data_IF_041323483074
#
_entry.id   IF_041323483074
#
_cell.length_a   1.000
_cell.length_b   1.000
_cell.length_c   1.000
_cell.angle_alpha   90.00
_cell.angle_beta   90.00
_cell.angle_gamma   90.00
#
_symmetry.space_group_name_H-M   'P 1'
#
loop_
_entity.id
_entity.type
_entity.pdbx_description
1 polymer ?
#
# COMPACT_ATOMS: atom_id res chain seq x y z
N UNK A 1 -11.07 -3.20 14.95
CA UNK A 1 -9.72 -3.51 13.83
C UNK A 1 -8.82 -4.57 14.28
N UNK A 2 -8.76 -6.12 13.01
CA UNK A 2 -8.20 -6.89 13.45
C UNK A 2 -6.65 -6.74 12.86
N UNK A 3 -6.20 -6.07 11.87
CA UNK A 3 -4.91 -5.23 11.92
C UNK A 3 -4.87 -4.46 12.61
N UNK A 4 -3.14 -4.08 12.55
CA UNK A 4 -2.76 -2.66 13.02
C UNK A 4 -2.36 -2.14 11.64
N UNK A 5 -2.16 -0.69 11.50
CA UNK A 5 -1.40 -0.18 10.58
C UNK A 5 -0.73 1.45 11.00
N UNK A 6 0.23 1.49 9.98
CA UNK A 6 1.43 2.66 9.85
C UNK A 6 1.09 3.31 8.75
N UNK A 7 1.86 4.52 8.84
CA UNK A 7 1.82 5.67 7.56
C UNK A 7 2.99 6.14 7.35
N UNK A 8 3.22 5.62 5.94
CA UNK A 8 5.11 6.07 5.98
C UNK A 8 4.92 6.98 5.21
N UNK A 9 5.64 8.03 4.69
CA UNK A 9 6.29 9.13 3.80
C UNK A 9 7.92 8.70 3.20
N UNK A 10 7.74 8.59 1.76
CA UNK A 10 8.66 8.80 1.38
C UNK A 10 9.33 9.71 0.42
N UNK A 11 10.46 10.58 0.57
CA UNK A 11 10.81 11.44 -0.11
C UNK A 11 11.78 11.28 -1.06
N UNK A 12 11.25 10.90 -2.78
CA UNK A 12 12.51 10.30 -3.58
C UNK A 12 12.83 11.35 -4.37
N UNK A 13 12.74 12.51 -4.13
CA UNK A 13 13.20 13.85 -5.00
C UNK A 13 15.18 13.47 -4.77
N UNK A 14 15.49 14.09 -5.61
CA UNK A 14 15.01 14.32 -6.99
C UNK A 14 14.60 13.26 -7.94
N UNK A 15 14.08 12.26 -7.90
CA UNK A 15 14.33 11.12 -8.87
C UNK A 15 12.72 11.35 -9.46
N UNK A 16 11.56 11.53 -7.87
CA UNK A 16 10.40 11.98 -8.44
C UNK A 16 9.77 13.04 -7.81
N UNK A 17 8.84 13.98 -8.20
CA UNK A 17 9.25 15.53 -7.89
C UNK A 17 8.10 15.29 -6.44
N UNK A 18 6.99 14.80 -6.24
CA UNK A 18 6.43 14.60 -4.88
C UNK A 18 6.62 13.97 -3.81
N UNK A 19 6.28 13.98 -2.64
CA UNK A 19 6.56 13.33 -1.30
C UNK A 19 5.33 12.51 -1.99
N UNK A 20 5.60 10.98 -1.70
CA UNK A 20 4.59 9.77 -1.55
C UNK A 20 4.11 9.18 -0.13
N UNK A 21 3.22 8.80 -0.20
CA UNK A 21 2.33 8.32 1.52
C UNK A 21 1.84 7.03 1.30
N UNK A 22 2.00 6.21 2.15
CA UNK A 22 1.14 4.83 2.14
C UNK A 22 0.67 4.38 3.85
N UNK A 23 -0.19 3.35 3.84
CA UNK A 23 -0.56 3.07 4.82
C UNK A 23 -0.12 1.78 4.73
N UNK A 24 1.04 1.09 5.62
CA UNK A 24 0.88 -0.56 5.62
C UNK A 24 -0.06 -1.06 6.69
N UNK A 25 -0.44 -2.27 6.54
CA UNK A 25 -1.60 -2.97 7.25
C UNK A 25 -0.82 -4.52 7.41
N UNK A 26 -1.16 -4.70 8.79
CA UNK A 26 -0.46 -5.95 9.59
C UNK A 26 -1.26 -6.82 10.08
N UNK A 27 -1.74 -8.05 9.80
CA UNK A 27 -2.57 -8.87 10.98
C UNK A 27 -1.97 -8.58 12.29
N UNK A 28 -3.03 -8.52 13.81
CA UNK A 28 -2.35 -7.95 14.92
C UNK A 28 -2.64 -9.71 15.81
N UNK A 29 -2.88 -10.53 15.35
CA UNK A 29 -2.32 -11.97 15.73
C UNK A 29 -1.86 -12.33 14.84
N UNK A 30 -0.67 -12.75 15.42
CA UNK A 30 0.28 -13.86 14.61
C UNK A 30 -0.29 -15.10 14.69
N UNK A 31 -0.44 -15.55 13.07
CA UNK A 31 -1.40 -17.21 13.20
C UNK A 31 -0.35 -18.33 13.92
N UNK A 32 -0.90 -18.67 15.03
CA UNK A 32 -0.33 -19.62 15.58
C UNK A 32 -0.71 -20.48 14.67
N UNK A 33 0.91 -21.28 13.71
CA UNK A 33 0.78 -22.03 12.55
C UNK A 33 1.44 -23.30 13.70
N UNK A 34 0.44 -23.99 13.59
CA UNK A 34 1.19 -25.66 14.32
C UNK A 34 1.20 -26.57 12.84
N UNK A 35 1.28 -25.73 11.44
CA UNK A 35 1.49 -26.41 10.46
C UNK A 35 3.19 -25.35 10.61
N UNK A 36 4.02 -26.71 9.96
CA UNK A 36 5.80 -25.82 9.59
C UNK A 36 5.30 -24.39 9.05
N UNK A 37 5.61 -23.18 9.35
CA UNK A 37 5.91 -22.32 8.47
C UNK A 37 6.61 -22.17 7.51
N UNK A 38 7.62 -23.25 7.04
CA UNK A 38 8.35 -23.76 5.91
C UNK A 38 7.42 -23.87 4.66
N UNK A 39 6.12 -24.04 4.89
CA UNK A 39 5.57 -24.51 3.92
C UNK A 39 4.48 -23.55 3.07
N UNK A 40 4.15 -22.38 3.85
CA UNK A 40 3.80 -21.30 2.97
C UNK A 40 3.70 -20.15 2.71
N UNK A 41 3.00 -19.41 1.29
CA UNK A 41 3.85 -18.55 0.73
C UNK A 41 3.02 -17.59 1.04
N UNK A 42 4.22 -16.35 1.98
CA UNK A 42 3.11 -15.40 2.00
C UNK A 42 3.62 -14.09 0.59
N UNK A 43 2.52 -13.63 1.02
CA UNK A 43 2.38 -12.49 -0.21
C UNK A 43 2.09 -10.89 0.61
N UNK A 44 2.67 -10.04 -0.04
CA UNK A 44 2.02 -8.36 0.55
C UNK A 44 1.04 -7.91 -1.00
N UNK A 45 0.34 -7.21 -0.94
CA UNK A 45 -1.09 -6.74 -1.64
C UNK A 45 -1.29 -5.33 -1.51
N UNK A 46 -1.00 -4.58 -2.72
CA UNK A 46 -0.87 -3.42 -2.98
C UNK A 46 -2.17 -2.74 -3.58
N UNK A 47 -2.65 -1.75 -2.83
CA UNK A 47 -4.07 -1.42 -3.12
C UNK A 47 -3.74 0.39 -3.43
N UNK A 48 -4.51 0.50 -5.16
CA UNK A 48 -4.88 1.68 -5.66
C UNK A 48 -5.80 2.18 -5.89
N UNK A 49 -5.87 3.31 -5.16
CA UNK A 49 -7.15 3.63 -5.09
C UNK A 49 -8.08 4.72 -6.57
N UNK A 50 -8.88 4.57 -6.64
CA UNK A 50 -9.77 5.13 -7.87
C UNK A 50 -9.37 7.23 -7.94
N UNK A 51 -9.80 7.66 -9.01
CA UNK A 51 -10.23 8.90 -8.74
C UNK A 51 -10.97 9.22 -7.75
N UNK A 52 -10.63 10.61 -6.69
CA UNK A 52 -11.61 11.09 -5.73
C UNK A 52 -11.88 10.05 -4.96
N UNK A 53 -10.71 9.24 -4.43
CA UNK A 53 -10.71 8.47 -3.57
C UNK A 53 -9.64 8.03 -2.68
N UNK A 54 -9.63 7.95 -1.92
CA UNK A 54 -8.41 7.50 -0.77
C UNK A 54 -7.73 5.97 -0.28
N UNK A 55 -6.36 6.08 0.06
CA UNK A 55 -5.82 5.05 0.31
C UNK A 55 -6.57 4.23 1.45
N UNK A 56 -7.63 4.73 2.30
CA UNK A 56 -8.06 4.61 3.70
C UNK A 56 -9.67 3.20 2.81
N UNK A 57 -9.82 3.70 1.47
CA UNK A 57 -11.00 3.31 0.46
C UNK A 57 -11.28 1.69 0.98
N UNK A 58 -9.98 1.21 0.89
CA UNK A 58 -10.18 -0.40 0.93
C UNK A 58 -9.71 -0.66 2.62
N UNK A 59 -9.84 -0.29 3.58
CA UNK A 59 -9.96 -0.75 4.87
C UNK A 59 -10.66 -1.85 5.30
N UNK A 60 -11.64 -1.55 4.73
CA UNK A 60 -12.61 -3.03 5.17
C UNK A 60 -12.21 -4.16 4.32
N UNK A 61 -12.10 -4.46 3.18
CA UNK A 61 -11.75 -5.50 2.39
C UNK A 61 -10.60 -5.71 2.79
N UNK A 62 -9.55 -4.93 3.15
CA UNK A 62 -8.00 -5.55 4.44
C UNK A 62 -8.38 -6.09 5.24
N UNK A 63 -9.23 -5.54 6.23
CA UNK A 63 -9.32 -6.14 7.14
C UNK A 63 -10.06 -7.93 7.17
N UNK A 64 -10.91 -8.11 5.81
CA UNK A 64 -11.29 -9.13 5.39
C UNK A 64 -10.28 -10.37 4.98
N UNK A 65 -9.45 -9.62 3.90
CA UNK A 65 -8.23 -10.53 3.35
C UNK A 65 -7.40 -10.95 4.89
N UNK A 66 -7.11 -10.04 5.18
CA UNK A 66 -6.20 -10.05 6.85
C UNK A 66 -6.48 -11.30 7.50
N UNK A 67 -7.46 -10.92 7.91
CA UNK A 67 -8.57 -12.41 8.83
C UNK A 67 -8.24 -13.82 8.35
N UNK A 68 -8.56 -14.51 7.24
CA UNK A 68 -8.02 -15.48 7.27
C UNK A 68 -7.48 -15.73 5.84
N UNK A 69 -6.51 -17.26 5.99
CA UNK A 69 -5.51 -17.52 4.73
C UNK A 69 -6.76 -17.22 3.78
N UNK A 70 -5.97 -17.22 2.17
CA UNK A 70 -6.98 -17.07 0.80
C UNK A 70 -7.20 -18.48 0.82
N UNK A 71 -8.56 -18.93 0.50
CA UNK A 71 -8.66 -20.33 -0.65
C UNK A 71 -8.17 -20.09 -1.89
N UNK A 72 -6.11 -19.97 -1.68
CA UNK A 72 -5.78 -20.05 -3.14
C UNK A 72 -4.52 -20.35 -2.52
N UNK A 73 -4.28 -21.44 -3.49
CA UNK A 73 -2.84 -22.61 -3.55
C UNK A 73 -2.34 -22.54 -4.60
N UNK A 74 -0.84 -21.93 -4.07
CA UNK A 74 -0.01 -21.87 -5.15
C UNK A 74 0.15 -23.30 -6.00
N UNK A 75 1.04 -23.10 -6.90
CA UNK A 75 1.00 -23.90 -8.08
C UNK A 75 1.83 -25.38 -7.11
N UNK A 76 2.51 -25.02 -6.33
CA UNK A 76 3.00 -26.33 -5.11
C UNK A 76 1.93 -26.74 -4.54
N UNK A 77 0.95 -26.46 -4.15
CA UNK A 77 -0.46 -27.10 -3.13
C UNK A 77 -0.44 -26.07 -1.48
N UNK A 78 1.26 -25.13 -1.72
CA UNK A 78 1.39 -24.66 -0.01
C UNK A 78 0.45 -23.31 -0.24
N UNK A 79 -0.03 -23.58 0.98
CA UNK A 79 -1.17 -21.98 1.03
C UNK A 79 -1.01 -20.94 1.05
N UNK A 80 -1.45 -19.89 0.71
CA UNK A 80 -1.30 -18.39 0.40
C UNK A 80 -1.71 -17.83 1.96
N UNK A 81 -1.02 -16.98 1.87
CA UNK A 81 -0.86 -16.27 3.14
C UNK A 81 -0.78 -14.42 2.96
N UNK A 82 -1.46 -14.14 2.89
CA UNK A 82 -1.31 -12.63 3.13
C UNK A 82 -0.77 -11.64 4.02
N UNK A 83 0.32 -11.65 3.60
CA UNK A 83 1.57 -10.80 5.30
C UNK A 83 1.10 -9.85 5.68
N UNK A 84 0.51 -8.88 4.51
CA UNK A 84 0.32 -7.27 4.96
C UNK A 84 -0.01 -6.72 3.64
N UNK A 85 -0.85 -5.60 3.73
CA UNK A 85 -1.16 -4.58 2.73
C UNK A 85 -0.58 -3.41 2.55
N UNK A 86 -0.43 -2.69 1.57
CA UNK A 86 -0.16 -1.53 1.49
C UNK A 86 -1.17 -1.00 0.45
N UNK A 87 -1.35 0.36 0.87
CA UNK A 87 -2.19 0.81 0.15
C UNK A 87 -1.64 2.81 0.09
N UNK A 88 -1.24 2.84 -1.01
CA UNK A 88 -0.65 3.84 -1.45
C UNK A 88 -1.64 4.95 -1.84
N UNK A 89 -1.68 6.46 -1.77
CA UNK A 89 -2.25 8.17 -2.00
C UNK A 89 -1.33 8.78 -3.18
N UNK A 90 -2.16 8.74 -4.15
CA UNK A 90 -2.06 9.51 -5.15
C UNK A 90 -1.63 10.92 -4.86
N UNK A 91 -0.44 11.65 -5.42
CA UNK A 91 0.00 12.62 -4.91
C UNK A 91 -0.94 13.79 -4.61
N UNK A 92 -1.92 14.17 -5.15
CA UNK A 92 -3.05 15.15 -4.96
C UNK A 92 -4.00 14.92 -4.72
N UNK A 93 -4.11 13.31 -3.83
CA UNK A 93 -5.63 13.06 -3.27
C UNK A 93 -5.43 13.38 -1.70
N UNK A 94 -6.07 13.28 -0.80
CA UNK A 94 -6.18 12.92 0.41
C UNK A 94 -5.04 13.67 1.35
N UNK A 95 -4.42 13.47 2.16
CA UNK A 95 -3.36 14.09 3.25
C UNK A 95 -2.28 13.92 2.44
N UNK A 96 -1.64 13.47 1.33
CA UNK A 96 -0.90 13.90 0.12
C UNK A 96 -0.94 15.24 -0.60
N UNK A 97 -2.59 15.29 -0.92
CA UNK A 97 -2.57 16.64 -1.14
C UNK A 97 -2.14 17.91 -0.44
N UNK A 98 -2.14 17.50 1.14
CA UNK A 98 -1.81 18.76 1.81
C UNK A 98 -0.55 18.73 1.95
N UNK A 99 0.13 17.28 1.89
CA UNK A 99 1.82 16.93 1.88
C UNK A 99 2.69 17.87 1.08
N UNK A 100 1.87 18.03 -0.31
CA UNK A 100 2.77 18.21 -1.00
C UNK A 100 1.71 19.83 -1.98
N UNK A 101 1.16 20.26 -0.96
CA UNK A 101 0.39 21.22 -1.60
C UNK A 101 1.35 22.35 -2.27
N UNK A 102 2.58 23.04 -1.75
CA UNK A 102 3.12 24.05 -1.87
C UNK A 102 4.12 23.02 -3.79
N UNK A 103 4.09 22.25 -3.61
CA UNK A 103 5.07 21.27 -4.87
C UNK A 103 3.72 21.66 -5.95
N UNK A 104 2.43 21.65 -5.57
CA UNK A 104 1.10 21.10 -6.76
C UNK A 104 0.80 23.08 -6.92
N UNK A 105 1.26 23.53 -6.32
CA UNK A 105 0.90 25.37 -6.46
C UNK A 105 2.39 25.52 -7.60
N UNK A 106 3.33 25.42 -7.37
CA UNK A 106 4.44 25.54 -8.13
C UNK A 106 4.43 24.97 -9.40
N UNK A 107 3.73 24.11 -9.68
CA UNK A 107 3.76 22.95 -10.66
C UNK A 107 2.87 24.16 -12.66
N UNK A 108 3.80 23.76 -12.99
CA UNK A 108 2.61 24.62 -14.74
C UNK A 108 2.65 23.22 -15.59
N UNK A 109 2.64 22.63 -14.87
CA UNK A 109 2.64 21.16 -15.77
C UNK A 109 1.62 20.18 -15.51
N UNK A 110 0.08 21.36 -15.10
CA UNK A 110 -1.34 20.31 -14.98
C UNK A 110 -1.78 19.48 -14.12
N UNK A 111 -2.92 18.84 -13.74
CA UNK A 111 -3.14 18.36 -13.02
C UNK A 111 -2.32 16.24 -13.02
N UNK A 112 -2.05 16.30 -11.59
CA UNK A 112 -1.51 14.80 -11.30
C UNK A 112 -2.17 13.90 -12.30
N UNK A 113 -1.16 13.24 -13.29
CA UNK A 113 -1.63 12.55 -14.24
C UNK A 113 -2.03 10.72 -13.67
N UNK A 114 -2.02 9.95 -14.56
CA UNK A 114 -2.19 8.43 -14.13
C UNK A 114 -1.22 7.56 -14.03
N UNK A 115 0.25 8.38 -14.65
CA UNK A 115 1.46 8.27 -15.16
C UNK A 115 2.46 8.49 -13.91
N UNK A 116 1.90 9.98 -13.42
CA UNK A 116 2.40 10.23 -12.13
C UNK A 116 2.07 9.59 -10.82
N UNK A 117 1.00 9.28 -10.81
CA UNK A 117 0.54 8.07 -9.52
C UNK A 117 1.28 6.83 -9.97
N UNK A 118 1.57 6.50 -11.02
CA UNK A 118 2.06 5.10 -11.10
C UNK A 118 3.44 5.27 -10.86
N UNK A 119 4.31 6.40 -11.46
CA UNK A 119 5.35 6.37 -10.67
C UNK A 119 5.76 7.04 -9.24
N UNK A 120 4.84 7.06 -8.50
CA UNK A 120 4.41 7.64 -7.04
C UNK A 120 4.70 6.02 -6.36
N UNK A 121 3.50 5.61 -7.05
CA UNK A 121 3.61 3.66 -6.54
C UNK A 121 4.87 2.88 -6.66
N UNK A 122 5.99 3.73 -7.63
CA UNK A 122 6.96 2.68 -8.18
C UNK A 122 7.89 3.00 -7.15
N UNK A 123 8.36 4.54 -6.70
CA UNK A 123 8.99 4.71 -6.14
C UNK A 123 8.92 4.91 -4.74
N UNK A 124 7.64 4.39 -4.12
CA UNK A 124 7.25 4.20 -3.03
C UNK A 124 7.82 3.07 -2.63
N UNK A 125 7.47 2.13 -3.60
CA UNK A 125 7.72 0.18 -3.13
C UNK A 125 9.23 0.51 -3.14
N UNK A 126 9.86 1.06 -4.75
CA UNK A 126 11.48 0.62 -4.10
C UNK A 126 12.31 1.40 -3.33
N UNK A 127 11.29 1.99 -2.46
CA UNK A 127 12.29 2.83 -1.65
C UNK A 127 12.16 2.22 0.24
N UNK A 128 11.33 0.84 -0.15
CA UNK A 128 11.10 0.17 1.13
C UNK A 128 10.77 0.34 2.29
N UNK A 129 9.56 1.38 2.46
CA UNK A 129 8.88 1.85 3.81
C UNK A 129 8.97 1.03 4.58
N UNK A 130 9.76 0.76 5.67
CA UNK A 130 9.26 -0.18 6.60
C UNK A 130 10.52 -1.70 6.24
#
# INVERSE_FOLDING_TARGET
MHCQWETFVVDPRPVYRYQVMGNRYTPKITRSSSSSRADNRHVSLVFLHAVGMFKESFEPVIEILLKSPLDIQSPSGSPMIVAEAWSTECPNHGQSAVLNADDIRGENGGPCSMNDFADAVYVYLRSNPG
#
